data_IF_035757445569
#
_entry.id   IF_035757445569
#
_cell.length_a   1.000
_cell.length_b   1.000
_cell.length_c   1.000
_cell.angle_alpha   90.00
_cell.angle_beta   90.00
_cell.angle_gamma   90.00
#
_symmetry.space_group_name_H-M   'P 1'
#
loop_
_entity.id
_entity.type
_entity.pdbx_description
1 polymer ?
#
# COMPACT_ATOMS: atom_id res chain seq x y z
N UNK A 1 53.99 -31.13 47.43
CA UNK A 1 52.85 -30.48 46.78
C UNK A 1 53.11 -29.20 46.16
N UNK A 2 53.98 -29.24 44.78
CA UNK A 2 54.81 -27.77 44.63
C UNK A 2 54.29 -26.25 44.48
N UNK A 3 54.31 -25.40 44.76
CA UNK A 3 53.85 -24.19 45.37
C UNK A 3 53.89 -23.67 43.56
N UNK A 4 54.57 -23.91 42.79
CA UNK A 4 54.74 -23.51 41.39
C UNK A 4 53.20 -24.59 40.21
N UNK A 5 53.14 -25.81 40.95
CA UNK A 5 52.02 -26.21 40.32
C UNK A 5 50.33 -25.74 40.75
N UNK A 6 50.42 -25.77 42.15
CA UNK A 6 49.29 -25.15 42.40
C UNK A 6 48.87 -23.70 41.04
N UNK A 7 50.09 -22.66 41.54
CA UNK A 7 49.86 -21.28 40.88
C UNK A 7 49.43 -21.44 39.31
N UNK A 8 49.82 -22.53 38.62
CA UNK A 8 49.18 -22.97 37.41
C UNK A 8 48.11 -23.73 37.12
N UNK A 9 47.50 -23.68 38.01
CA UNK A 9 46.34 -24.53 38.05
C UNK A 9 45.37 -23.33 38.31
N UNK A 10 45.35 -22.45 39.40
CA UNK A 10 44.41 -21.24 39.39
C UNK A 10 44.39 -20.35 38.37
N UNK A 11 46.00 -20.11 37.87
CA UNK A 11 45.73 -19.28 36.56
C UNK A 11 44.93 -19.94 35.31
N UNK A 12 45.04 -21.61 35.33
CA UNK A 12 44.02 -22.29 34.34
C UNK A 12 42.86 -22.03 34.56
N UNK A 13 42.69 -22.28 36.02
CA UNK A 13 40.95 -21.86 36.29
C UNK A 13 40.38 -20.57 36.25
N UNK A 14 41.06 -19.89 36.29
CA UNK A 14 41.30 -18.20 36.11
C UNK A 14 40.95 -17.91 34.28
N UNK A 15 41.96 -18.67 33.45
CA UNK A 15 41.31 -18.59 32.40
C UNK A 15 40.28 -18.83 31.71
N UNK A 16 39.42 -20.40 32.60
CA UNK A 16 38.55 -20.80 31.70
C UNK A 16 37.16 -20.02 32.30
N UNK A 17 37.12 -19.00 32.89
CA UNK A 17 35.89 -18.21 33.39
C UNK A 17 35.69 -17.50 32.27
N UNK A 18 36.59 -16.92 31.16
CA UNK A 18 36.18 -15.61 30.27
C UNK A 18 35.38 -16.75 29.26
N UNK A 19 35.61 -17.83 29.21
CA UNK A 19 35.03 -18.90 27.78
C UNK A 19 33.89 -19.04 27.98
N UNK A 20 33.15 -18.46 29.05
CA UNK A 20 32.04 -18.84 29.32
C UNK A 20 30.40 -17.71 29.01
N UNK A 21 31.41 -16.44 28.29
CA UNK A 21 29.95 -15.79 27.93
C UNK A 21 29.57 -16.31 26.87
N UNK A 22 28.61 -18.04 27.21
CA UNK A 22 27.88 -18.31 26.25
C UNK A 22 26.85 -17.49 25.19
N UNK A 23 27.24 -17.24 24.30
CA UNK A 23 26.36 -17.09 23.36
C UNK A 23 24.69 -17.11 23.70
N UNK A 24 23.77 -16.08 24.15
CA UNK A 24 22.55 -16.28 25.15
C UNK A 24 22.44 -16.41 23.47
N UNK A 25 21.42 -17.23 22.90
CA UNK A 25 20.77 -17.40 21.19
C UNK A 25 20.07 -15.85 20.96
N UNK A 26 21.01 -15.30 20.04
CA UNK A 26 20.54 -14.03 19.77
C UNK A 26 19.09 -14.15 19.55
N UNK A 27 18.15 -13.98 20.27
CA UNK A 27 16.53 -13.67 20.00
C UNK A 27 16.20 -13.67 18.34
N UNK A 28 15.66 -14.19 17.18
CA UNK A 28 15.65 -13.83 16.61
C UNK A 28 14.74 -12.58 16.11
N UNK A 29 14.92 -11.56 15.66
CA UNK A 29 13.84 -10.35 15.34
C UNK A 29 12.46 -10.87 15.06
N UNK A 30 11.76 -10.47 15.63
CA UNK A 30 10.23 -10.88 15.10
C UNK A 30 9.49 -9.82 14.55
N UNK A 31 8.90 -9.84 13.20
CA UNK A 31 7.93 -8.61 12.82
C UNK A 31 6.62 -9.28 12.92
N UNK A 32 5.84 -8.66 13.39
CA UNK A 32 4.26 -8.96 13.23
C UNK A 32 3.77 -8.36 11.66
N UNK A 33 2.94 -9.01 10.66
CA UNK A 33 2.36 -8.56 9.26
C UNK A 33 0.95 -8.78 9.60
N UNK A 34 0.09 -7.33 9.91
CA UNK A 34 -0.99 -7.54 9.95
C UNK A 34 -1.79 -6.75 8.70
N UNK A 35 -2.67 -7.63 8.45
CA UNK A 35 -3.59 -7.80 6.91
C UNK A 35 -5.37 -7.67 7.09
N UNK A 36 -5.72 -6.50 6.30
CA UNK A 36 -7.32 -6.51 6.13
C UNK A 36 -7.92 -7.57 5.36
N UNK A 37 -7.24 -7.88 4.34
CA UNK A 37 -7.01 -8.81 3.25
C UNK A 37 -6.69 -10.22 3.27
N UNK A 38 -7.53 -11.12 2.79
CA UNK A 38 -6.58 -12.43 2.78
C UNK A 38 -5.55 -12.64 2.47
N UNK A 39 -4.17 -13.46 3.10
CA UNK A 39 -2.91 -13.16 2.42
C UNK A 39 -2.85 -13.86 1.21
N UNK A 40 -3.63 -14.39 0.31
CA UNK A 40 -3.57 -15.11 -1.24
C UNK A 40 -3.66 -14.12 -2.23
N UNK A 41 -4.51 -12.99 -1.87
CA UNK A 41 -5.27 -12.03 -2.04
C UNK A 41 -3.70 -10.47 -2.01
N UNK A 42 -2.87 -11.01 -1.20
CA UNK A 42 -1.90 -9.76 -1.32
C UNK A 42 -0.72 -10.54 -1.65
N UNK A 43 -0.42 -11.77 -1.87
CA UNK A 43 0.71 -12.44 -1.78
C UNK A 43 1.96 -11.73 -2.74
N UNK A 44 1.71 -10.74 -4.12
CA UNK A 44 2.58 -10.22 -4.36
C UNK A 44 2.95 -8.94 -3.54
N UNK A 45 2.72 -8.67 -2.87
CA UNK A 45 2.94 -7.62 -1.27
C UNK A 45 3.90 -8.17 -0.42
N UNK A 46 3.51 -9.23 -0.12
CA UNK A 46 4.07 -9.78 1.30
C UNK A 46 5.13 -10.70 0.49
N UNK A 47 5.46 -11.01 -0.69
CA UNK A 47 6.67 -11.71 -1.08
C UNK A 47 7.17 -10.19 -1.52
N UNK A 48 6.85 -9.03 -1.94
CA UNK A 48 7.70 -7.71 -2.34
C UNK A 48 8.55 -7.75 -0.84
N UNK A 49 7.82 -7.46 0.74
CA UNK A 49 8.24 -7.37 1.81
C UNK A 49 9.53 -8.27 2.18
N UNK A 50 9.21 -9.28 1.65
CA UNK A 50 10.02 -10.85 2.11
C UNK A 50 11.14 -10.38 0.80
N UNK A 51 11.06 -10.47 -0.05
CA UNK A 51 12.41 -9.45 -1.19
C UNK A 51 13.20 -8.67 -0.64
N UNK A 52 12.64 -7.55 -0.05
CA UNK A 52 13.11 -6.21 0.32
C UNK A 52 13.79 -6.55 1.79
N UNK A 53 13.02 -7.05 2.96
CA UNK A 53 14.52 -8.20 3.81
C UNK A 53 15.34 -8.85 3.05
N UNK A 54 15.30 -9.84 2.22
CA UNK A 54 16.21 -10.61 2.02
C UNK A 54 17.80 -9.59 1.37
N UNK A 55 17.01 -9.01 0.26
CA UNK A 55 18.08 -7.56 -0.24
C UNK A 55 18.91 -7.33 1.57
N UNK A 56 18.58 -7.04 2.35
CA UNK A 56 18.70 -6.43 3.63
C UNK A 56 19.63 -7.74 4.33
N UNK A 57 19.66 -8.73 4.36
CA UNK A 57 20.34 -9.99 4.74
C UNK A 57 19.43 -10.67 5.79
N UNK A 58 17.91 -10.46 5.73
CA UNK A 58 16.99 -10.98 6.78
C UNK A 58 16.29 -12.20 5.99
N UNK A 59 16.41 -13.48 6.18
CA UNK A 59 15.83 -14.49 5.94
C UNK A 59 14.62 -15.78 6.57
N UNK A 60 13.16 -15.05 6.31
CA UNK A 60 12.63 -15.73 7.22
C UNK A 60 12.90 -17.16 7.28
N UNK A 61 12.61 -17.68 8.54
CA UNK A 61 12.53 -18.84 9.15
C UNK A 61 14.01 -19.12 9.70
N UNK A 62 15.77 -18.21 9.63
CA UNK A 62 16.66 -18.20 9.44
C UNK A 62 16.95 -17.34 10.42
N UNK A 63 17.30 -15.58 10.67
CA UNK A 63 17.05 -15.23 11.28
C UNK A 63 16.48 -14.22 11.46
N UNK A 64 15.36 -13.98 11.15
CA UNK A 64 13.95 -13.26 10.96
C UNK A 64 12.64 -14.00 11.05
N UNK A 65 11.43 -13.75 11.89
CA UNK A 65 10.54 -14.62 12.32
C UNK A 65 9.25 -13.75 11.57
N UNK A 66 8.31 -13.50 10.79
CA UNK A 66 7.23 -13.06 10.34
C UNK A 66 6.15 -13.44 10.78
N UNK A 67 5.32 -12.99 11.32
CA UNK A 67 4.01 -13.75 12.14
C UNK A 67 2.91 -12.83 11.56
N UNK A 68 2.05 -13.60 10.69
CA UNK A 68 0.99 -12.96 9.53
C UNK A 68 0.07 -12.76 10.50
N UNK A 69 -0.92 -11.89 10.61
CA UNK A 69 -2.46 -12.27 11.12
C UNK A 69 -2.94 -11.35 9.58
N UNK A 70 -4.27 -11.83 9.33
CA UNK A 70 -5.04 -11.75 8.89
C UNK A 70 -6.68 -11.59 8.93
N UNK A 71 -7.44 -10.54 8.69
CA UNK A 71 -8.71 -10.47 9.38
C UNK A 71 -9.20 -11.38 8.16
N UNK A 72 -8.95 -11.48 7.13
CA UNK A 72 -9.76 -12.56 5.71
C UNK A 72 -10.87 -11.45 5.26
N UNK A 73 -11.17 -10.44 5.41
CA UNK A 73 -12.22 -9.31 4.76
C UNK A 73 -12.91 -8.82 5.76
N UNK A 74 -12.85 -9.40 7.10
CA UNK A 74 -13.94 -9.09 8.30
C UNK A 74 -13.32 -8.35 9.37
N UNK A 75 -12.95 -7.10 9.08
CA UNK A 75 -12.35 -5.58 9.33
C UNK A 75 -12.59 -5.98 11.21
N UNK A 76 -13.81 -6.22 11.52
CA UNK A 76 -13.79 -6.36 13.09
C UNK A 76 -13.29 -7.57 13.91
N UNK A 77 -12.55 -8.42 12.82
CA UNK A 77 -11.09 -9.14 13.68
C UNK A 77 -9.67 -8.50 13.75
N UNK A 78 -9.65 -7.24 13.36
CA UNK A 78 -8.64 -6.53 13.62
C UNK A 78 -7.82 -6.42 14.69
N UNK A 79 -8.51 -5.66 15.55
CA UNK A 79 -8.24 -4.85 17.03
C UNK A 79 -8.01 -6.27 17.37
N UNK A 80 -8.58 -7.38 17.53
CA UNK A 80 -8.21 -8.73 18.54
C UNK A 80 -6.78 -9.34 17.72
N UNK A 81 -6.77 -9.33 16.29
CA UNK A 81 -5.60 -9.65 15.81
C UNK A 81 -4.20 -8.90 16.13
N UNK A 82 -4.11 -7.39 16.12
CA UNK A 82 -3.34 -6.63 16.54
C UNK A 82 -3.39 -7.03 18.01
N UNK A 83 -3.78 -6.60 18.73
CA UNK A 83 -3.60 -7.59 20.51
C UNK A 83 -3.09 -8.60 20.36
N UNK A 84 -2.99 -10.03 19.58
CA UNK A 84 -2.35 -10.97 19.25
C UNK A 84 -1.07 -10.56 18.98
N UNK A 85 -0.78 -9.90 18.09
CA UNK A 85 0.74 -9.41 18.14
C UNK A 85 1.37 -8.77 18.87
N UNK A 86 0.87 -7.72 19.77
CA UNK A 86 1.13 -7.14 20.91
C UNK A 86 1.77 -8.31 22.14
N UNK A 87 0.72 -9.10 22.34
CA UNK A 87 0.88 -10.32 23.10
C UNK A 87 2.46 -11.49 22.54
N UNK A 88 2.31 -11.63 21.03
CA UNK A 88 3.70 -12.11 20.87
C UNK A 88 4.78 -11.35 21.17
N UNK A 89 5.10 -9.74 21.61
CA UNK A 89 5.98 -9.15 22.05
C UNK A 89 6.99 -9.29 20.67
N UNK A 90 6.36 -9.12 19.34
CA UNK A 90 6.64 -8.66 18.46
C UNK A 90 7.37 -7.45 18.37
N UNK A 91 8.94 -7.44 17.39
CA UNK A 91 9.81 -6.23 17.48
C UNK A 91 9.17 -5.29 16.63
N UNK A 92 8.63 -5.16 16.05
CA UNK A 92 7.95 -4.47 14.79
C UNK A 92 6.59 -4.50 14.13
N UNK A 93 5.85 -3.94 13.81
CA UNK A 93 4.28 -4.38 13.53
C UNK A 93 4.44 -3.62 11.82
N UNK A 94 4.04 -4.30 11.15
CA UNK A 94 3.74 -3.97 9.64
C UNK A 94 2.61 -3.80 9.11
N UNK A 95 1.76 -2.33 9.04
CA UNK A 95 0.42 -2.06 8.31
C UNK A 95 0.15 -1.84 6.96
N UNK A 96 -0.87 -2.15 6.71
CA UNK A 96 -1.20 -1.57 5.10
C UNK A 96 -2.91 -1.00 4.96
N UNK A 97 -2.43 0.63 5.08
CA UNK A 97 -3.66 1.32 4.80
C UNK A 97 -4.15 1.57 6.01
N UNK A 98 -5.14 2.77 6.53
CA UNK A 98 -5.27 3.53 7.82
C UNK A 98 -6.20 2.51 8.58
N UNK A 99 -6.97 1.77 8.21
CA UNK A 99 -7.89 0.99 8.28
C UNK A 99 -7.31 -0.65 9.02
N UNK A 100 -6.52 -0.71 8.85
CA UNK A 100 -5.26 -2.19 9.51
C UNK A 100 -4.07 -0.72 10.50
N UNK A 101 -3.70 0.57 10.39
CA UNK A 101 -2.59 0.77 10.87
C UNK A 101 -3.77 1.38 12.59
N UNK A 102 -4.57 1.76 11.89
CA UNK A 102 -5.70 2.39 13.77
C UNK A 102 -6.10 1.38 14.48
N UNK A 103 -6.18 0.23 14.60
CA UNK A 103 -6.25 -0.76 15.47
C UNK A 103 -4.76 -1.33 16.28
N UNK A 104 -4.34 -0.96 15.35
CA UNK A 104 -2.27 -1.57 15.49
C UNK A 104 -1.84 -0.79 16.68
N UNK A 105 -2.53 0.75 16.51
CA UNK A 105 -1.90 2.21 17.01
C UNK A 105 -2.64 1.76 18.67
N UNK A 106 -4.24 1.69 18.53
CA UNK A 106 -5.07 1.59 19.50
C UNK A 106 -4.43 0.24 20.24
N UNK A 107 -4.28 -1.06 19.52
CA UNK A 107 -3.77 -1.97 20.24
C UNK A 107 -2.23 -2.00 21.38
N UNK A 108 -1.21 -0.59 20.85
CA UNK A 108 -0.23 -0.31 21.41
C UNK A 108 0.68 0.87 21.26
N UNK A 109 1.14 1.08 22.00
CA UNK A 109 1.90 2.86 21.85
C UNK A 109 3.35 2.66 22.28
N UNK A 110 4.12 1.71 22.37
CA UNK A 110 5.57 0.96 22.26
C UNK A 110 6.38 0.75 21.01
N UNK A 111 5.59 -0.55 20.54
CA UNK A 111 5.99 -1.21 19.54
C UNK A 111 5.95 -0.24 18.35
N UNK A 112 7.03 -0.53 17.20
CA UNK A 112 7.16 0.43 16.36
C UNK A 112 5.88 -0.44 15.29
N UNK A 113 5.37 0.75 14.68
CA UNK A 113 4.62 0.62 13.77
C UNK A 113 4.79 1.06 12.48
N UNK A 114 5.29 0.13 11.36
CA UNK A 114 5.58 0.67 10.08
C UNK A 114 4.60 0.30 8.84
N UNK A 115 3.96 1.59 8.42
CA UNK A 115 2.79 1.52 7.31
C UNK A 115 3.47 1.60 6.14
N UNK A 116 2.75 1.10 5.58
CA UNK A 116 2.99 0.47 3.62
C UNK A 116 2.24 1.75 2.83
N UNK A 117 1.11 1.70 3.22
CA UNK A 117 -0.01 2.04 2.37
C UNK A 117 -0.91 3.61 3.58
N UNK A 118 -0.29 4.29 3.50
CA UNK A 118 -1.29 5.31 4.30
C UNK A 118 -1.96 6.17 3.19
N UNK A 119 -2.88 7.09 3.08
CA UNK A 119 -3.15 7.88 2.26
C UNK A 119 -3.56 8.70 2.66
N UNK A 120 -3.18 9.53 3.89
CA UNK A 120 -3.27 10.58 4.38
C UNK A 120 -2.77 10.46 5.99
N UNK A 121 -1.60 10.27 6.36
CA UNK A 121 -0.66 9.70 7.59
C UNK A 121 -1.11 11.20 8.96
N UNK A 122 -1.32 12.37 8.57
CA UNK A 122 -0.95 13.40 9.47
C UNK A 122 -3.16 13.60 9.68
N UNK A 123 -3.63 13.28 8.59
CA UNK A 123 -4.87 13.87 8.70
C UNK A 123 -6.07 12.56 9.75
N UNK A 124 -5.23 11.38 9.39
CA UNK A 124 -5.67 10.43 10.21
C UNK A 124 -5.10 10.40 11.90
N UNK A 125 -4.14 11.34 12.02
CA UNK A 125 -3.29 11.60 13.13
C UNK A 125 -2.64 10.48 13.63
N UNK A 126 -1.45 9.63 12.64
CA UNK A 126 -0.80 8.75 12.97
C UNK A 126 0.29 8.88 13.07
N UNK A 127 0.81 10.36 12.58
CA UNK A 127 2.15 10.73 12.70
C UNK A 127 1.82 12.34 13.05
N UNK A 128 2.49 13.03 13.41
CA UNK A 128 2.37 14.94 14.17
C UNK A 128 2.73 15.34 12.75
N UNK A 129 3.39 15.07 11.80
CA UNK A 129 3.76 15.18 10.31
C UNK A 129 4.99 14.17 9.45
N UNK A 130 5.07 14.43 8.26
CA UNK A 130 5.61 13.42 7.31
C UNK A 130 7.30 13.44 7.72
N UNK A 131 8.00 14.62 7.71
CA UNK A 131 9.07 15.11 8.69
C UNK A 131 9.46 14.35 9.90
N UNK A 132 8.87 14.76 10.48
CA UNK A 132 8.95 14.27 12.28
C UNK A 132 7.42 13.71 12.65
N UNK A 133 7.46 11.98 12.94
CA UNK A 133 6.44 11.38 12.84
C UNK A 133 6.17 11.34 14.50
N UNK A 134 6.91 11.43 15.21
CA UNK A 134 6.86 11.77 16.84
C UNK A 134 6.24 11.10 17.67
N UNK A 135 6.17 10.15 16.87
CA UNK A 135 5.29 8.65 17.85
C UNK A 135 6.38 7.13 17.55
N UNK A 136 5.41 6.43 17.77
CA UNK A 136 5.98 4.90 17.42
C UNK A 136 5.52 4.11 16.00
N UNK A 137 4.82 5.51 15.29
CA UNK A 137 4.32 4.89 13.90
C UNK A 137 5.30 5.73 12.81
N UNK A 138 5.58 5.19 11.97
CA UNK A 138 6.11 5.81 10.86
C UNK A 138 6.36 5.01 9.45
N UNK A 139 6.88 4.88 8.23
CA UNK A 139 7.08 4.46 6.83
C UNK A 139 6.33 5.13 5.90
N UNK A 140 5.38 4.74 4.84
CA UNK A 140 5.45 5.31 3.68
C UNK A 140 4.00 5.28 3.43
N UNK A 141 3.71 6.54 2.41
CA UNK A 141 2.66 7.21 2.33
C UNK A 141 2.29 6.82 0.74
N UNK A 142 0.81 6.54 0.72
CA UNK A 142 0.38 6.91 -0.93
C UNK A 142 0.00 8.65 -1.59
N UNK A 143 0.06 9.56 -0.41
CA UNK A 143 -0.36 10.82 -0.66
C UNK A 143 0.23 11.27 -1.39
N UNK A 144 -0.46 11.29 -2.47
CA UNK A 144 -0.03 12.30 -3.58
C UNK A 144 -1.17 12.79 -4.83
N UNK A 145 -1.80 14.16 -4.46
CA UNK A 145 -2.63 14.62 -5.22
C UNK A 145 -2.45 14.70 -6.90
N UNK A 146 -1.58 14.52 -6.79
CA UNK A 146 -1.37 14.61 -8.47
C UNK A 146 -2.01 13.76 -9.26
N UNK A 147 -1.32 12.78 -8.74
CA UNK A 147 -2.08 11.22 -9.18
C UNK A 147 -3.50 11.47 -10.18
N UNK A 148 -4.33 11.88 -9.48
CA UNK A 148 -5.73 12.19 -10.16
C UNK A 148 -6.06 12.73 -11.44
N UNK A 149 -5.01 14.38 -11.82
CA UNK A 149 -4.91 15.08 -12.86
C UNK A 149 -4.02 13.75 -13.69
N UNK A 150 -2.67 13.36 -13.48
CA UNK A 150 -2.23 12.72 -14.01
C UNK A 150 -2.52 11.85 -14.93
N UNK A 151 -3.76 11.15 -14.24
CA UNK A 151 -4.67 10.16 -14.54
C UNK A 151 -5.75 10.24 -16.10
N UNK A 152 -6.14 11.77 -15.50
CA UNK A 152 -7.14 12.37 -16.90
C UNK A 152 -6.25 12.75 -17.88
N UNK A 153 -5.02 12.92 -17.76
CA UNK A 153 -4.31 13.70 -18.65
C UNK A 153 -3.96 12.01 -19.51
N UNK A 154 -3.38 10.89 -19.21
CA UNK A 154 -3.41 9.90 -19.53
C UNK A 154 -4.95 8.99 -20.30
N UNK A 155 -5.58 9.59 -19.75
CA UNK A 155 -7.16 8.71 -20.44
C UNK A 155 -7.27 10.40 -21.76
N UNK A 156 -7.17 11.37 -21.61
CA UNK A 156 -7.10 12.26 -22.81
C UNK A 156 -6.07 11.86 -23.87
N UNK A 157 -4.68 11.67 -23.67
CA UNK A 157 -4.41 10.84 -24.67
C UNK A 157 -4.62 9.45 -25.18
N UNK A 158 -5.35 8.87 -24.59
CA UNK A 158 -5.52 7.37 -25.05
C UNK A 158 -6.94 7.91 -25.99
N UNK A 159 -7.95 8.91 -24.90
CA UNK A 159 -9.00 9.52 -25.89
C UNK A 159 -9.27 10.95 -26.12
N UNK A 160 -8.46 11.22 -27.47
CA UNK A 160 -8.02 12.61 -27.67
C UNK A 160 -9.26 13.97 -27.62
N UNK A 161 -10.19 12.81 -28.30
CA UNK A 161 -11.84 13.62 -29.09
C UNK A 161 -12.59 13.62 -27.22
N UNK A 162 -12.32 13.70 -26.13
CA UNK A 162 -12.50 13.21 -24.33
C UNK A 162 -13.25 14.45 -24.11
N UNK A 163 -14.40 14.86 -23.88
CA UNK A 163 -15.05 16.18 -23.47
C UNK A 163 -15.83 16.00 -22.27
N UNK A 164 -16.02 14.93 -21.94
CA UNK A 164 -16.93 14.98 -20.70
C UNK A 164 -16.49 13.26 -20.01
N UNK A 165 -16.20 13.35 -18.65
CA UNK A 165 -15.51 12.47 -17.62
C UNK A 165 -16.35 12.38 -16.29
N UNK A 166 -17.03 11.49 -16.29
CA UNK A 166 -17.52 10.90 -15.21
C UNK A 166 -16.12 10.27 -14.32
N UNK A 167 -16.87 11.15 -12.89
CA UNK A 167 -15.60 10.92 -12.12
C UNK A 167 -16.43 10.36 -10.69
N UNK A 168 -16.25 8.91 -10.44
CA UNK A 168 -16.52 8.19 -9.31
C UNK A 168 -15.79 7.92 -8.20
N UNK A 169 -16.50 8.80 -7.13
CA UNK A 169 -16.05 9.37 -5.97
C UNK A 169 -16.66 8.43 -4.63
N UNK A 170 -16.12 8.40 -3.53
CA UNK A 170 -16.75 8.61 -2.28
C UNK A 170 -16.60 9.65 -1.36
N UNK A 171 -17.52 10.48 -1.39
CA UNK A 171 -17.55 11.29 -0.06
C UNK A 171 -16.85 11.30 1.32
N UNK A 172 -17.04 10.29 1.62
CA UNK A 172 -16.95 9.74 3.17
C UNK A 172 -15.23 9.31 3.29
N UNK A 173 -14.53 8.98 2.08
CA UNK A 173 -13.02 8.49 1.85
C UNK A 173 -12.53 9.57 2.05
N UNK A 174 -11.75 10.34 3.35
CA UNK A 174 -10.54 10.91 3.29
C UNK A 174 -9.59 11.41 1.73
N UNK A 175 -9.30 12.56 1.66
CA UNK A 175 -8.84 13.06 0.42
C UNK A 175 -9.53 12.93 -0.64
N UNK A 176 -10.70 12.86 -0.66
CA UNK A 176 -11.66 13.11 -2.21
C UNK A 176 -11.64 13.81 -2.65
N UNK A 177 -12.32 15.02 -1.53
CA UNK A 177 -12.05 16.66 -2.09
C UNK A 177 -11.63 16.81 -2.46
N UNK A 178 -9.69 16.51 -2.11
CA UNK A 178 -8.89 17.31 -2.82
C UNK A 178 -8.31 16.68 -3.95
N UNK A 179 -8.62 15.22 -4.00
CA UNK A 179 -8.40 14.65 -5.53
C UNK A 179 -9.12 15.29 -6.67
N UNK A 180 -10.34 15.81 -6.17
CA UNK A 180 -11.03 15.94 -7.19
C UNK A 180 -10.68 17.06 -7.29
N UNK A 181 -10.15 18.22 -6.46
CA UNK A 181 -10.02 19.73 -6.82
C UNK A 181 -8.71 19.84 -8.06
N UNK A 182 -7.85 18.72 -7.67
CA UNK A 182 -6.41 18.71 -8.12
C UNK A 182 -6.87 18.48 -10.08
N UNK A 183 -8.25 17.65 -9.83
CA UNK A 183 -8.64 16.66 -10.85
C UNK A 183 -9.55 18.09 -11.87
N UNK A 184 -10.45 18.65 -11.59
CA UNK A 184 -10.83 19.92 -11.87
C UNK A 184 -9.82 20.81 -12.20
N UNK A 185 -8.79 20.81 -11.67
CA UNK A 185 -7.46 21.75 -12.44
C UNK A 185 -7.17 21.20 -13.85
N UNK A 186 -6.64 20.03 -14.32
CA UNK A 186 -6.05 19.46 -15.28
C UNK A 186 -7.40 19.21 -15.92
N UNK A 187 -8.74 19.37 -15.49
CA UNK A 187 -9.78 19.13 -16.57
C UNK A 187 -9.76 20.73 -17.22
N UNK A 188 -9.58 21.91 -16.18
CA UNK A 188 -9.73 22.62 -17.27
C UNK A 188 -8.54 23.25 -17.94
N UNK A 189 -7.15 22.66 -17.70
CA UNK A 189 -6.19 22.83 -18.65
C UNK A 189 -6.46 21.83 -19.78
N UNK A 190 -7.01 20.75 -19.57
CA UNK A 190 -7.66 20.05 -20.76
C UNK A 190 -9.06 20.24 -21.76
N UNK A 191 -10.14 21.09 -21.29
CA UNK A 191 -11.02 21.49 -21.33
C UNK A 191 -11.99 20.25 -21.42
N UNK A 192 -11.82 19.46 -20.26
CA UNK A 192 -12.70 18.26 -20.34
C UNK A 192 -14.25 18.87 -19.23
N UNK A 193 -14.91 18.38 -19.43
CA UNK A 193 -15.96 18.96 -18.22
C UNK A 193 -16.19 17.87 -17.03
N UNK A 194 -16.25 17.93 -16.17
CA UNK A 194 -16.23 16.60 -14.99
C UNK A 194 -17.40 16.68 -14.46
N UNK A 195 -17.85 14.83 -14.43
CA UNK A 195 -19.51 14.84 -13.59
C UNK A 195 -19.66 14.04 -12.76
N UNK A 196 -19.01 14.44 -11.48
CA UNK A 196 -19.05 14.21 -10.04
C UNK A 196 -20.28 12.99 -9.67
N UNK A 197 -19.77 12.02 -9.30
CA UNK A 197 -21.37 11.12 -8.73
C UNK A 197 -20.49 10.24 -7.64
N UNK A 198 -21.03 10.41 -6.47
CA UNK A 198 -20.94 9.73 -4.97
C UNK A 198 -21.33 8.38 -5.04
N UNK A 199 -20.37 7.69 -4.86
CA UNK A 199 -20.71 6.44 -4.27
C UNK A 199 -20.21 6.13 -3.18
N UNK A 200 -21.38 5.93 -2.21
CA UNK A 200 -20.80 5.77 -0.54
C UNK A 200 -20.95 3.89 -0.43
N UNK A 201 -21.86 3.09 -1.55
CA UNK A 201 -21.93 1.62 -1.21
C UNK A 201 -22.03 0.96 -2.31
N UNK A 202 -21.92 -0.59 -2.69
CA UNK A 202 -21.57 -0.95 -3.82
C UNK A 202 -23.04 -1.46 -4.41
N UNK A 203 -24.52 -0.94 -4.14
CA UNK A 203 -25.74 -0.37 -4.43
C UNK A 203 -25.85 0.67 -5.30
N UNK A 204 -24.92 1.55 -5.01
CA UNK A 204 -25.25 3.19 -5.75
C UNK A 204 -23.98 2.59 -7.32
N UNK A 205 -23.26 1.83 -7.56
CA UNK A 205 -22.47 1.90 -8.52
C UNK A 205 -23.36 1.78 -9.63
N UNK A 206 -24.32 0.61 -9.58
CA UNK A 206 -25.05 0.49 -11.23
C UNK A 206 -26.23 2.08 -11.66
N UNK A 207 -26.44 2.36 -9.98
CA UNK A 207 -27.07 4.29 -10.72
C UNK A 207 -26.05 5.05 -10.83
N UNK A 208 -24.68 4.98 -10.02
CA UNK A 208 -23.47 5.97 -10.92
C UNK A 208 -23.20 5.85 -12.34
N UNK A 209 -22.82 4.39 -12.69
CA UNK A 209 -22.96 4.30 -14.42
C UNK A 209 -24.17 4.70 -15.11
N UNK A 210 -25.35 4.32 -14.85
CA UNK A 210 -26.56 5.20 -15.44
C UNK A 210 -26.64 6.55 -15.68
N UNK A 211 -25.99 7.38 -14.20
CA UNK A 211 -25.80 8.48 -14.45
C UNK A 211 -24.89 9.66 -15.30
N UNK A 212 -23.73 8.37 -14.96
CA UNK A 212 -22.83 8.20 -16.27
C UNK A 212 -23.18 8.49 -17.75
N UNK A 213 -24.16 7.65 -18.53
CA UNK A 213 -24.80 7.79 -19.12
C UNK A 213 -25.97 9.43 -19.74
N UNK A 214 -26.33 9.03 -18.80
CA UNK A 214 -27.06 10.51 -19.08
C UNK A 214 -26.66 11.35 -19.23
N UNK A 215 -25.76 11.65 -18.43
CA UNK A 215 -24.45 12.82 -18.67
C UNK A 215 -23.76 12.96 -19.90
N UNK A 216 -23.85 11.80 -20.62
CA UNK A 216 -22.92 11.98 -21.48
C UNK A 216 -22.11 11.40 -21.45
N UNK A 217 -21.18 10.92 -20.31
CA UNK A 217 -19.75 11.18 -19.90
C UNK A 217 -19.25 9.68 -21.41
N UNK A 218 -18.26 10.36 -21.74
CA UNK A 218 -17.37 9.95 -22.59
C UNK A 218 -16.18 8.36 -22.03
N UNK A 219 -15.86 8.64 -20.76
CA UNK A 219 -15.11 8.21 -20.16
C UNK A 219 -15.36 8.00 -18.34
N UNK A 220 -14.46 7.18 -17.55
CA UNK A 220 -15.30 7.00 -16.10
C UNK A 220 -13.49 6.76 -15.61
N UNK A 221 -13.75 8.30 -14.86
CA UNK A 221 -12.09 7.82 -13.79
C UNK A 221 -12.79 7.78 -12.39
N UNK A 222 -12.11 6.42 -11.76
CA UNK A 222 -12.13 5.92 -10.46
C UNK A 222 -11.73 6.69 -9.39
N UNK A 223 -11.97 7.32 -8.28
CA UNK A 223 -11.32 7.49 -7.30
C UNK A 223 -11.03 6.44 -6.25
N UNK A 224 -9.92 6.91 -5.20
CA UNK A 224 -9.75 5.61 -4.14
C UNK A 224 -10.54 5.61 -3.40
N UNK A 225 -11.14 4.49 -3.24
CA UNK A 225 -11.79 4.08 -1.75
C UNK A 225 -12.08 2.64 -2.04
N UNK A 226 -12.53 2.30 -0.51
CA UNK A 226 -13.00 0.91 0.30
C UNK A 226 -13.53 0.11 -0.93
N UNK A 227 -14.60 0.49 -1.02
CA UNK A 227 -15.73 0.04 -1.66
C UNK A 227 -15.72 0.13 -3.19
N UNK A 228 -14.69 0.78 -3.90
CA UNK A 228 -14.51 0.38 -5.20
C UNK A 228 -13.34 -0.90 -5.38
N UNK A 229 -11.96 -0.90 -4.00
CA UNK A 229 -11.54 -2.12 -4.51
C UNK A 229 -11.97 -3.08 -3.89
N UNK A 230 -13.32 -3.05 -3.20
CA UNK A 230 -13.99 -4.58 -3.28
C UNK A 230 -14.79 -5.11 -4.04
N UNK A 231 -15.05 -3.97 -4.68
CA UNK A 231 -15.80 -4.20 -5.97
C UNK A 231 -15.06 -3.68 -7.42
N UNK A 232 -13.99 -4.03 -7.86
CA UNK A 232 -13.08 -3.44 -8.55
C UNK A 232 -13.47 -4.55 -10.05
N UNK A 233 -14.00 -5.80 -9.82
CA UNK A 233 -14.25 -6.12 -11.05
C UNK A 233 -15.57 -6.02 -11.65
N UNK A 234 -16.73 -5.70 -10.55
CA UNK A 234 -17.91 -4.91 -10.98
C UNK A 234 -17.98 -3.86 -12.09
N UNK A 235 -16.87 -2.77 -11.32
CA UNK A 235 -16.36 -1.44 -11.94
C UNK A 235 -15.93 -1.91 -13.13
N UNK A 236 -14.99 -2.81 -13.28
CA UNK A 236 -14.50 -3.20 -14.97
C UNK A 236 -15.37 -3.38 -15.74
N UNK A 237 -16.22 -4.68 -15.17
CA UNK A 237 -17.38 -4.99 -16.40
C UNK A 237 -18.45 -4.11 -16.77
N UNK A 238 -18.88 -3.09 -15.76
CA UNK A 238 -19.79 -1.63 -15.84
C UNK A 238 -19.22 -1.07 -16.80
N UNK A 239 -17.52 -0.68 -17.40
CA UNK A 239 -17.18 0.09 -17.94
C UNK A 239 -16.91 -0.57 -19.62
N UNK A 240 -16.53 -1.65 -19.61
CA UNK A 240 -16.62 -2.67 -20.69
C UNK A 240 -18.22 -2.63 -21.26
N UNK A 241 -18.94 -3.05 -20.26
CA UNK A 241 -20.70 -3.07 -20.74
C UNK A 241 -21.08 -1.94 -21.63
N UNK A 242 -20.65 -0.96 -20.55
CA UNK A 242 -20.99 0.55 -21.25
C UNK A 242 -19.79 1.09 -22.16
N UNK A 243 -19.12 -0.02 -22.48
CA UNK A 243 -18.08 1.09 -23.56
C UNK A 243 -17.35 2.21 -23.61
N UNK A 244 -17.33 2.51 -22.49
CA UNK A 244 -16.83 3.68 -21.00
C UNK A 244 -15.04 3.70 -21.05
N UNK A 245 -14.24 4.37 -21.60
CA UNK A 245 -12.81 4.13 -21.35
C UNK A 245 -12.85 4.59 -19.61
N UNK A 246 -12.06 3.53 -19.28
CA UNK A 246 -12.32 3.82 -17.51
C UNK A 246 -10.57 3.54 -16.98
N UNK A 247 -10.77 4.82 -16.36
CA UNK A 247 -9.18 4.57 -15.62
C UNK A 247 -9.09 4.37 -14.00
N UNK A 248 -8.29 3.65 -13.49
CA UNK A 248 -8.13 3.21 -11.93
C UNK A 248 -6.91 3.83 -11.33
N UNK A 249 -6.84 3.52 -10.10
CA UNK A 249 -5.96 3.92 -9.63
C UNK A 249 -5.07 2.66 -8.60
N UNK A 250 -5.68 1.48 -9.38
CA UNK A 250 -4.60 0.15 -8.72
C UNK A 250 -4.46 -0.80 -9.66
N UNK A 251 -3.49 -1.47 -9.94
CA UNK A 251 -3.63 -2.38 -11.00
C UNK A 251 -4.38 -3.65 -11.50
N UNK A 252 -4.53 -3.85 -9.97
CA UNK A 252 -5.92 -5.01 -10.06
C UNK A 252 -6.82 -5.02 -10.68
N UNK A 253 -7.47 -3.47 -10.72
CA UNK A 253 -8.53 -2.96 -11.65
C UNK A 253 -8.34 -3.29 -13.38
N UNK A 254 -6.99 -3.33 -13.47
CA UNK A 254 -6.54 -3.48 -15.01
C UNK A 254 -6.59 -5.17 -15.19
N UNK A 255 -6.13 -5.87 -13.95
CA UNK A 255 -6.06 -7.21 -13.76
C UNK A 255 -7.82 -7.92 -13.98
N UNK A 256 -8.29 -6.98 -13.86
CA UNK A 256 -9.72 -7.59 -13.35
C UNK A 256 -10.52 -7.60 -14.41
N UNK A 257 -10.34 -6.87 -15.85
CA UNK A 257 -10.54 -6.91 -16.96
C UNK A 257 -11.03 -5.25 -17.47
N UNK A 258 -10.47 -4.09 -16.81
CA UNK A 258 -10.22 -2.74 -17.07
C UNK A 258 -9.50 -2.21 -17.81
N UNK A 259 -9.68 -1.32 -18.17
CA UNK A 259 -8.69 -0.68 -19.52
C UNK A 259 -7.42 0.06 -19.09
N UNK A 260 -7.45 0.62 -18.43
CA UNK A 260 -5.89 1.39 -17.65
C UNK A 260 -5.88 1.60 -16.16
N UNK A 261 -5.09 1.02 -15.25
CA UNK A 261 -4.87 1.83 -14.40
C UNK A 261 -3.24 2.57 -14.15
N UNK A 262 -3.32 3.14 -13.78
CA UNK A 262 -2.36 4.25 -13.32
C UNK A 262 -2.32 5.19 -11.69
N UNK A 263 -1.06 4.57 -10.74
CA UNK A 263 -1.11 4.33 -9.10
C UNK A 263 0.24 4.03 -8.93
N UNK A 264 0.32 3.86 -7.28
CA UNK A 264 1.37 3.68 -6.94
C UNK A 264 2.10 2.43 -6.88
N UNK A 265 2.71 1.87 -6.97
CA UNK A 265 3.62 0.09 -7.07
C UNK A 265 3.25 0.65 -5.68
N UNK A 266 2.39 -0.03 -5.44
CA UNK A 266 2.30 -1.33 -3.61
C UNK A 266 2.96 -1.92 -3.23
N UNK A 267 3.61 -2.91 -4.44
CA UNK A 267 4.93 -3.84 -4.30
C UNK A 267 5.82 -3.07 -4.08
N UNK A 268 6.17 -1.85 -4.61
CA UNK A 268 6.83 -1.14 -4.47
C UNK A 268 7.18 -0.60 -2.87
N UNK A 269 6.31 0.02 -2.54
CA UNK A 269 6.23 0.51 -0.94
C UNK A 269 6.10 -0.86 -0.16
N UNK A 270 5.75 -1.85 0.00
CA UNK A 270 5.80 -3.03 0.94
C UNK A 270 7.06 -3.69 0.99
N UNK A 271 7.70 -3.42 -0.39
CA UNK A 271 9.48 -3.94 -0.24
C UNK A 271 10.05 -2.43 -0.28
N UNK A 272 10.10 -1.00 0.30
CA UNK A 272 10.91 -0.36 0.68
C UNK A 272 10.21 -0.22 2.41
N UNK A 273 9.29 -0.85 2.86
CA UNK A 273 8.76 -0.77 3.99
C UNK A 273 9.92 -1.80 4.82
N UNK A 274 10.47 -2.72 4.02
CA UNK A 274 11.48 -3.44 4.66
C UNK A 274 12.88 -2.53 5.37
N UNK A 275 13.26 -1.13 4.62
CA UNK A 275 14.32 -0.67 5.28
C UNK A 275 14.01 0.39 6.38
N UNK A 276 12.50 0.31 6.72
CA UNK A 276 12.28 0.62 7.66
C UNK A 276 12.35 -0.12 8.75
N UNK A 277 11.85 -1.44 8.94
CA UNK A 277 11.91 -2.54 9.87
C UNK A 277 13.35 -2.55 9.72
N UNK A 278 14.21 -2.72 8.94
CA UNK A 278 15.82 -2.98 9.00
C UNK A 278 16.61 -1.44 10.29
N UNK A 279 15.93 -0.59 9.66
CA UNK A 279 16.91 0.53 10.68
C UNK A 279 15.90 0.27 11.59
N UNK A 280 14.98 0.11 12.17
CA UNK A 280 14.38 -0.19 13.64
C UNK A 280 14.55 -1.06 14.27
N UNK A 281 14.90 -2.11 13.71
CA UNK A 281 15.49 -3.43 14.33
C UNK A 281 17.17 -3.02 14.79
N UNK A 282 17.74 -1.98 13.89
CA UNK A 282 18.89 -1.99 14.11
C UNK A 282 19.09 -0.59 14.97
N UNK A 283 17.92 -0.23 16.22
CA UNK A 283 17.83 0.37 17.19
C UNK A 283 17.36 2.25 16.69
N UNK A 284 17.02 2.47 15.43
CA UNK A 284 16.16 3.76 15.21
C UNK A 284 14.75 3.87 15.84
N UNK A 285 14.48 5.15 16.10
CA UNK A 285 13.57 5.42 16.70
C UNK A 285 12.39 5.83 15.56
N UNK A 286 11.20 5.44 15.57
CA UNK A 286 10.05 5.78 14.52
C UNK A 286 9.86 7.08 14.52
N UNK A 287 9.76 7.44 15.57
CA UNK A 287 9.59 8.77 15.76
C UNK A 287 10.62 10.47 15.00
N UNK A 288 11.84 9.37 14.96
CA UNK A 288 12.61 10.09 13.95
C UNK A 288 13.00 9.54 11.93
N UNK A 289 12.12 8.48 11.77
CA UNK A 289 12.48 8.79 10.35
C UNK A 289 11.22 8.74 9.77
N UNK A 290 11.07 9.32 8.59
CA UNK A 290 10.22 10.66 8.51
C UNK A 290 9.59 9.77 7.34
N UNK A 291 8.09 10.08 7.14
CA UNK A 291 7.11 9.15 6.56
C UNK A 291 7.56 9.49 5.30
N UNK A 292 7.87 8.62 3.99
CA UNK A 292 7.97 8.78 3.00
C UNK A 292 7.02 8.75 2.17
N UNK A 293 6.76 9.40 0.81
CA UNK A 293 6.10 9.65 -0.33
C UNK A 293 6.29 8.50 -1.47
N UNK A 294 5.83 7.67 -2.14
CA UNK A 294 5.59 7.47 -3.60
C UNK A 294 6.61 8.11 -4.25
N UNK A 295 7.99 7.27 -4.92
CA UNK A 295 8.83 7.54 -5.97
C UNK A 295 8.70 6.72 -7.39
N UNK A 296 7.91 5.47 -6.97
CA UNK A 296 7.82 4.82 -8.07
C UNK A 296 5.88 4.94 -8.37
N UNK A 297 5.60 4.63 -9.84
CA UNK A 297 4.13 4.66 -10.30
C UNK A 297 3.82 3.69 -11.36
N UNK A 298 2.95 2.75 -11.44
CA UNK A 298 2.91 1.95 -12.61
C UNK A 298 1.77 2.49 -13.62
N UNK A 299 2.06 1.81 -14.99
CA UNK A 299 0.79 2.54 -15.97
C UNK A 299 0.60 1.09 -16.10
N UNK A 300 -0.46 0.19 -16.19
CA UNK A 300 -1.21 -0.55 -16.38
C UNK A 300 -1.96 -0.57 -18.07
N UNK A 301 -1.78 -1.28 -18.54
CA UNK A 301 -3.14 -1.26 -19.87
C UNK A 301 -3.59 -2.93 -19.86
N UNK A 302 -4.72 -2.64 -20.03
CA UNK A 302 -5.09 -4.01 -21.17
C UNK A 302 -6.14 -3.98 -22.35
N UNK A 303 -5.40 -4.64 -23.12
CA UNK A 303 -5.22 -4.37 -24.56
C UNK A 303 -6.67 -5.46 -24.78
N UNK A 304 -6.80 -6.17 -24.02
CA UNK A 304 -8.58 -7.12 -24.06
C UNK A 304 -9.85 -5.78 -23.83
N UNK A 305 -9.50 -5.52 -22.60
CA UNK A 305 -10.71 -4.34 -22.40
C UNK A 305 -10.51 -3.43 -23.52
N UNK A 306 -9.24 -2.52 -23.81
CA UNK A 306 -9.51 -2.14 -25.02
C UNK A 306 -10.04 -2.20 -26.58
N UNK A 307 -10.26 -3.68 -27.09
CA UNK A 307 -10.85 -4.36 -28.08
C UNK A 307 -12.07 -4.45 -27.80
N UNK A 308 -12.32 -5.25 -26.76
CA UNK A 308 -14.03 -4.72 -26.33
C UNK A 308 -14.99 -3.61 -26.11
N UNK A 309 -14.03 -3.20 -26.02
CA UNK A 309 -14.40 -0.95 -26.24
C UNK A 309 -14.24 -0.54 -27.40
N UNK A 310 -13.82 -1.22 -28.46
CA UNK A 310 -13.51 -0.53 -29.85
C UNK A 310 -12.56 0.52 -29.78
N UNK A 311 -11.87 0.19 -28.75
CA UNK A 311 -10.76 1.52 -28.29
C UNK A 311 -9.02 1.04 -29.29
N UNK A 312 -8.37 1.75 -29.80
CA UNK A 312 -7.13 1.51 -30.30
C UNK A 312 -6.53 2.47 -29.45
N UNK A 313 -5.30 1.91 -28.29
CA UNK A 313 -4.70 2.71 -27.47
C UNK A 313 -3.19 2.96 -28.27
N UNK A 314 -3.12 4.28 -28.34
CA UNK A 314 -2.07 5.20 -29.31
C UNK A 314 -1.01 4.57 -28.51
N UNK A 315 0.52 4.20 -29.73
CA UNK A 315 1.79 3.38 -29.39
C UNK A 315 2.68 4.54 -28.55
N UNK A 316 2.98 5.27 -28.64
CA UNK A 316 3.45 6.70 -27.67
C UNK A 316 2.81 5.93 -26.05
N UNK A 317 1.45 5.65 -26.11
CA UNK A 317 0.81 5.57 -24.65
C UNK A 317 1.59 4.08 -24.02
N UNK A 318 1.70 2.88 -25.26
CA UNK A 318 1.88 1.91 -24.94
C UNK A 318 3.49 1.53 -24.76
N UNK A 319 4.52 2.60 -25.07
CA UNK A 319 5.46 2.41 -24.72
C UNK A 319 5.82 2.94 -23.23
N UNK A 320 5.05 3.19 -22.80
CA UNK A 320 5.09 3.87 -21.32
C UNK A 320 4.52 2.98 -20.34
N UNK A 321 4.31 2.04 -20.98
CA UNK A 321 3.38 1.33 -20.25
C UNK A 321 4.45 0.29 -19.03
N UNK A 322 4.04 0.23 -18.14
CA UNK A 322 5.03 -0.85 -17.41
C UNK A 322 4.31 -2.34 -17.33
N UNK A 323 3.11 -2.58 -17.64
CA UNK A 323 2.75 -3.98 -17.81
C UNK A 323 1.29 -3.31 -19.26
N UNK A 324 1.41 -4.26 -19.94
CA UNK A 324 0.65 -4.71 -21.17
C UNK A 324 -0.49 -6.10 -21.06
N UNK A 325 -1.74 -6.14 -20.56
CA UNK A 325 -1.81 -7.21 -20.41
C UNK A 325 -2.52 -7.68 -22.01
N UNK A 326 -2.97 -8.74 -22.69
CA UNK A 326 -2.78 -8.92 -23.71
C UNK A 326 -3.59 -10.22 -24.18
#
# INVERSE_FOLDING_TARGET
MNRKLLWLVTVLLLASGHLAEAQQPKKLPRIGYLAASPLSAISARTEALRRGLRELGYVEGKNIIIEYRSAEGKLDRLPALAAELVHLKVDVIVTSGPTVTRPAKEANTTIPIVMTQDTDPVGNNFVASLARPGGNITGLSTLRPEISGRQLELLKEIVPKISRVAVLGNSTTPGTAHALKEMERAARAFGVKLQYLDVQSPKDIETAFRAAGQGNAEAVLVLTSGVFTSQRTQLADLAVKNRLPATYYRREFAEDGGLMSYGVSFTDLDRRAATYVDKILKGAKPADLPVEQPTKFELIINLNAAKQIGLTIPPNVLVRADTVIK
#
